data_IF_795290918714
#
_entry.id   IF_795290918714
#
_cell.length_a   1.000
_cell.length_b   1.000
_cell.length_c   1.000
_cell.angle_alpha   90.00
_cell.angle_beta   90.00
_cell.angle_gamma   90.00
#
_symmetry.space_group_name_H-M   'P 1'
#
loop_
_entity.id
_entity.type
_entity.pdbx_description
1 polymer ?
#
# COMPACT_ATOMS: atom_id res chain seq x y z
N UNK A 1 22.89 -8.61 -3.58
CA UNK A 1 21.97 -8.02 -3.22
C UNK A 1 20.57 -8.93 -2.60
N UNK A 2 20.45 -9.13 -1.00
CA UNK A 2 19.27 -9.70 -0.96
C UNK A 2 18.08 -9.63 -1.05
N UNK A 3 17.21 -10.97 -1.69
CA UNK A 3 16.16 -10.70 -1.76
C UNK A 3 14.98 -10.05 -0.58
N UNK A 4 14.56 -8.89 -0.52
CA UNK A 4 13.68 -8.02 0.68
C UNK A 4 12.62 -9.33 1.37
N UNK A 5 11.79 -9.76 0.28
CA UNK A 5 11.12 -10.45 0.86
C UNK A 5 11.89 -11.58 1.58
N UNK A 6 13.26 -12.50 1.22
CA UNK A 6 13.79 -13.49 2.44
C UNK A 6 14.57 -12.63 3.98
N UNK A 7 14.79 -11.55 3.76
CA UNK A 7 15.14 -10.91 4.80
C UNK A 7 13.92 -10.50 5.79
N UNK A 8 13.52 -10.26 5.51
CA UNK A 8 12.03 -10.02 6.30
C UNK A 8 11.64 -11.43 6.41
N UNK A 9 11.27 -12.46 6.40
CA UNK A 9 10.41 -13.73 6.22
C UNK A 9 11.49 -14.66 7.13
N UNK A 10 12.87 -14.20 7.46
CA UNK A 10 13.85 -15.05 7.72
C UNK A 10 15.23 -13.84 8.34
N UNK A 11 14.39 -12.95 9.44
CA UNK A 11 15.21 -11.76 9.67
C UNK A 11 16.54 -12.80 10.87
N UNK A 12 16.15 -13.02 11.53
CA UNK A 12 17.22 -14.27 12.53
C UNK A 12 18.21 -15.19 11.61
N UNK A 13 17.82 -15.71 10.48
CA UNK A 13 18.82 -16.43 9.93
C UNK A 13 19.66 -14.95 9.19
N UNK A 14 19.71 -13.36 8.84
CA UNK A 14 20.02 -12.47 8.50
C UNK A 14 21.14 -11.74 9.43
N UNK A 15 20.14 -11.79 10.84
CA UNK A 15 20.83 -11.61 11.55
C UNK A 15 22.56 -12.12 12.05
N UNK A 16 21.97 -13.72 12.33
CA UNK A 16 23.10 -14.77 12.70
C UNK A 16 24.13 -14.68 11.26
N UNK A 17 23.91 -14.17 9.86
CA UNK A 17 24.99 -14.52 8.66
C UNK A 17 25.69 -13.18 9.15
N UNK A 18 24.95 -11.89 9.41
CA UNK A 18 25.58 -10.56 10.18
C UNK A 18 26.89 -10.76 10.55
N UNK A 19 26.32 -11.74 12.33
CA UNK A 19 27.21 -11.80 13.35
C UNK A 19 28.03 -13.15 13.22
N UNK A 20 27.91 -13.86 12.38
CA UNK A 20 29.04 -14.80 11.58
C UNK A 20 29.83 -13.93 10.85
N UNK A 21 29.91 -12.55 10.42
CA UNK A 21 30.66 -11.79 9.49
C UNK A 21 31.44 -10.85 10.27
N UNK A 22 31.39 -10.60 11.58
CA UNK A 22 31.37 -9.73 12.59
C UNK A 22 30.88 -7.94 11.90
N UNK A 23 29.58 -8.36 11.32
CA UNK A 23 29.03 -7.15 10.96
C UNK A 23 27.77 -6.57 11.94
N UNK A 24 27.85 -5.98 12.93
CA UNK A 24 26.81 -5.33 13.90
C UNK A 24 25.87 -4.51 12.87
N UNK A 25 24.66 -4.96 11.84
CA UNK A 25 23.50 -4.01 11.45
C UNK A 25 22.77 -3.98 12.08
N UNK A 26 22.12 -2.71 12.52
CA UNK A 26 20.78 -2.84 13.05
C UNK A 26 19.79 -2.56 11.82
N UNK A 27 18.78 -3.74 12.20
CA UNK A 27 17.67 -3.77 11.18
C UNK A 27 16.46 -3.42 11.60
N UNK A 28 16.46 -2.57 12.60
CA UNK A 28 15.31 -2.44 13.51
C UNK A 28 14.69 -1.26 12.38
N UNK A 29 15.21 -0.30 11.87
CA UNK A 29 14.60 0.52 11.17
C UNK A 29 14.35 0.13 9.45
N UNK A 30 14.76 -0.89 9.01
CA UNK A 30 14.70 -1.14 7.99
C UNK A 30 13.32 -2.50 7.90
N UNK A 31 12.78 -3.13 9.17
CA UNK A 31 11.60 -3.86 9.59
C UNK A 31 10.67 -2.42 9.70
N UNK A 32 10.98 -1.16 10.46
CA UNK A 32 9.88 -0.44 10.35
C UNK A 32 9.66 -0.10 8.65
N UNK A 33 10.59 0.16 7.88
CA UNK A 33 10.14 1.08 6.37
C UNK A 33 9.41 0.15 5.98
N UNK A 34 9.83 -1.07 5.94
CA UNK A 34 9.21 -2.42 5.30
C UNK A 34 8.08 -2.61 5.60
N UNK A 35 7.31 -2.45 6.77
CA UNK A 35 6.03 -2.67 7.53
C UNK A 35 5.48 -1.69 6.48
N UNK A 36 5.82 -0.34 7.27
CA UNK A 36 4.71 0.75 6.73
C UNK A 36 4.71 0.71 5.39
N UNK A 37 5.98 0.40 4.26
CA UNK A 37 5.20 0.58 2.82
C UNK A 37 4.45 -0.69 2.29
N UNK A 38 4.18 -2.15 3.31
CA UNK A 38 2.89 -3.01 3.35
C UNK A 38 1.54 -2.25 3.69
N UNK A 39 1.54 -1.62 4.81
CA UNK A 39 0.45 -0.87 4.89
C UNK A 39 -0.12 0.15 3.59
N UNK A 40 1.13 1.20 3.86
CA UNK A 40 0.68 1.72 2.27
C UNK A 40 0.27 1.18 0.99
N UNK A 41 0.57 0.01 0.74
CA UNK A 41 0.66 -0.98 -0.30
C UNK A 41 -0.76 -1.55 -0.63
N UNK A 42 -1.28 -1.82 0.83
CA UNK A 42 -2.70 -2.09 0.93
C UNK A 42 -3.81 -1.17 1.34
N UNK A 43 -3.40 0.49 1.69
CA UNK A 43 -4.35 1.22 2.02
C UNK A 43 -4.64 1.78 0.68
N UNK A 44 -3.27 1.75 -0.70
CA UNK A 44 -3.37 2.08 -1.77
C UNK A 44 -3.94 1.30 -2.81
N UNK A 45 -4.07 -0.21 -2.46
CA UNK A 45 -4.78 -0.80 -3.29
C UNK A 45 -6.71 -0.91 -3.23
N UNK A 46 -6.43 -0.87 -1.33
CA UNK A 46 -8.53 -0.76 -0.94
C UNK A 46 -8.64 0.46 -1.60
N UNK A 47 -7.98 1.98 -1.64
CA UNK A 47 -8.63 3.06 -2.26
C UNK A 47 -8.66 3.00 -3.97
N UNK A 48 -7.79 2.07 -4.55
CA UNK A 48 -8.06 2.06 -6.17
C UNK A 48 -9.32 1.17 -6.09
N UNK A 49 -9.38 0.15 -5.61
CA UNK A 49 -10.72 -0.74 -5.42
C UNK A 49 -11.96 0.00 -5.24
N UNK A 50 -11.88 0.68 -4.68
CA UNK A 50 -12.81 1.58 -3.49
C UNK A 50 -13.54 2.45 -4.64
N UNK A 51 -12.62 3.36 -5.86
CA UNK A 51 -12.89 4.01 -6.66
C UNK A 51 -12.88 3.34 -7.67
N UNK A 52 -12.72 2.03 -8.23
CA UNK A 52 -13.24 1.38 -8.95
C UNK A 52 -14.75 0.94 -8.94
N UNK A 53 -15.08 0.56 -8.03
CA UNK A 53 -16.22 -0.10 -7.71
C UNK A 53 -17.08 1.56 -7.83
N UNK A 54 -17.09 2.35 -7.38
CA UNK A 54 -17.99 3.91 -7.24
C UNK A 54 -18.27 4.06 -8.68
N UNK A 55 -16.67 4.08 -9.30
CA UNK A 55 -16.76 4.94 -10.96
C UNK A 55 -18.12 3.78 -11.60
N UNK A 56 -18.11 2.42 -11.26
CA UNK A 56 -18.77 1.81 -12.15
C UNK A 56 -20.38 1.99 -11.37
N UNK A 57 -20.06 2.60 -10.44
CA UNK A 57 -21.81 2.90 -10.00
C UNK A 57 -22.12 4.34 -10.29
N UNK A 58 -21.36 5.29 -10.50
CA UNK A 58 -21.90 6.29 -11.01
C UNK A 58 -22.05 6.24 -12.74
N UNK A 59 -21.14 5.26 -13.76
CA UNK A 59 -21.77 5.17 -14.99
C UNK A 59 -23.49 4.59 -14.91
N UNK A 60 -23.71 3.65 -13.82
CA UNK A 60 -25.00 2.94 -14.26
C UNK A 60 -25.67 3.92 -13.26
N UNK A 61 -25.36 5.55 -12.53
CA UNK A 61 -26.89 5.90 -12.28
C UNK A 61 -27.35 7.01 -13.29
N UNK A 62 -25.88 7.39 -13.67
CA UNK A 62 -25.65 8.10 -15.15
C UNK A 62 -27.15 7.66 -16.00
N UNK A 63 -26.51 6.39 -16.61
CA UNK A 63 -27.01 5.68 -17.66
C UNK A 63 -28.63 5.55 -17.21
N UNK A 64 -28.99 5.33 -15.74
CA UNK A 64 -30.42 5.40 -15.28
C UNK A 64 -31.16 6.97 -15.21
N UNK A 65 -30.43 8.03 -15.65
CA UNK A 65 -31.03 9.52 -15.48
C UNK A 65 -30.91 9.75 -14.40
N UNK A 66 -30.04 9.09 -13.16
CA UNK A 66 -30.03 9.99 -11.79
C UNK A 66 -28.54 10.66 -11.63
N UNK A 67 -28.51 11.65 -10.48
CA UNK A 67 -27.62 11.96 -9.93
C UNK A 67 -26.73 11.28 -9.36
N UNK A 68 -24.94 11.91 -9.89
CA UNK A 68 -24.01 10.98 -9.51
C UNK A 68 -22.87 12.05 -9.09
N UNK A 69 -23.28 13.21 -9.07
CA UNK A 69 -21.96 14.52 -8.51
C UNK A 69 -21.45 13.92 -7.22
N UNK A 70 -22.29 14.03 -6.03
CA UNK A 70 -21.99 13.34 -5.03
C UNK A 70 -20.52 12.55 -5.12
N UNK A 71 -20.63 11.23 -5.26
CA UNK A 71 -19.64 9.90 -5.57
C UNK A 71 -18.93 10.50 -6.54
N UNK A 72 -18.53 10.90 -7.49
CA UNK A 72 -17.91 11.70 -8.22
C UNK A 72 -16.80 12.46 -7.54
N UNK A 73 -17.17 13.88 -6.97
CA UNK A 73 -16.53 14.54 -5.92
C UNK A 73 -15.92 13.82 -4.35
N UNK A 74 -16.61 12.51 -4.22
CA UNK A 74 -16.39 11.73 -3.10
C UNK A 74 -14.83 11.43 -4.05
N UNK A 75 -14.99 10.79 -4.77
CA UNK A 75 -13.94 10.06 -6.16
C UNK A 75 -12.76 10.86 -6.08
N UNK A 76 -12.84 11.97 -6.08
CA UNK A 76 -11.49 12.82 -6.64
C UNK A 76 -10.98 12.91 -5.10
N UNK A 77 -11.73 12.84 -4.14
CA UNK A 77 -10.90 13.10 -2.77
C UNK A 77 -9.76 11.22 -2.58
N UNK A 78 -10.48 10.69 -2.96
CA UNK A 78 -10.09 9.10 -3.04
C UNK A 78 -8.77 9.79 -4.04
N UNK A 79 -8.63 10.45 -5.38
CA UNK A 79 -7.60 10.11 -5.44
C UNK A 79 -6.43 11.16 -5.49
N UNK A 80 -6.81 11.96 -4.87
CA UNK A 80 -5.96 12.68 -3.77
C UNK A 80 -5.37 12.28 -2.64
N UNK A 81 -6.19 11.29 -1.99
CA UNK A 81 -5.59 10.64 -1.19
C UNK A 81 -4.14 9.41 -1.71
N UNK A 82 -4.83 8.77 -2.67
CA UNK A 82 -3.66 8.11 -3.24
C UNK A 82 -2.45 8.71 -3.57
N UNK A 83 -2.94 10.24 -4.42
CA UNK A 83 -1.20 10.54 -4.45
C UNK A 83 -0.55 11.22 -3.46
N UNK A 84 -1.33 11.52 -2.43
CA UNK A 84 -0.36 11.72 -1.49
C UNK A 84 0.04 10.75 -0.28
N UNK A 85 0.23 9.62 -0.53
CA UNK A 85 0.46 8.23 0.06
C UNK A 85 2.12 7.72 -0.41
#
# INVERSE_FOLDING_TARGET
MLELKFVRDNLPVVEQALKNRNASVDLTEFIGMERKRRELLVEVEALKSKRNTVSQEVSRLKTSGLDAEALILEMRGVGDRIASL
#
